data_IF_787573948841
#
_entry.id   IF_787573948841
#
_cell.length_a   1.000
_cell.length_b   1.000
_cell.length_c   1.000
_cell.angle_alpha   90.00
_cell.angle_beta   90.00
_cell.angle_gamma   90.00
#
_symmetry.space_group_name_H-M   'P 1'
#
loop_
_entity.id
_entity.type
_entity.pdbx_description
1 polymer ?
#
# COMPACT_ATOMS: atom_id res chain seq x y z
N UNK A 1 11.19 17.65 16.88
CA UNK A 1 10.31 16.78 16.78
C UNK A 1 10.38 15.69 15.83
N UNK A 2 9.63 14.85 16.19
CA UNK A 2 10.31 12.95 15.36
C UNK A 2 9.70 13.69 13.64
N UNK A 3 8.88 14.46 13.27
CA UNK A 3 8.84 14.56 11.87
C UNK A 3 10.25 15.58 11.71
N UNK A 4 11.12 16.07 12.08
CA UNK A 4 12.31 16.96 11.92
C UNK A 4 13.10 16.16 11.84
N UNK A 5 13.41 15.46 12.66
CA UNK A 5 14.64 14.14 12.83
C UNK A 5 14.37 13.38 11.54
N UNK A 6 13.28 12.76 11.02
CA UNK A 6 12.53 12.02 9.76
C UNK A 6 13.52 13.12 8.74
N UNK A 7 12.82 14.09 8.61
CA UNK A 7 13.51 15.04 7.55
C UNK A 7 14.89 15.41 7.35
N UNK A 8 15.49 15.34 8.49
CA UNK A 8 16.74 15.11 8.33
C UNK A 8 17.86 14.23 7.79
N UNK A 9 17.32 13.02 8.89
CA UNK A 9 17.19 11.54 7.59
C UNK A 9 17.28 11.46 6.78
N UNK A 10 15.43 11.54 6.17
CA UNK A 10 15.73 11.95 4.24
C UNK A 10 16.46 12.47 4.11
N UNK A 11 16.94 13.75 3.93
CA UNK A 11 17.78 14.69 3.06
C UNK A 11 18.97 14.08 3.15
N UNK A 12 19.86 12.79 4.47
CA UNK A 12 20.55 12.39 4.07
C UNK A 12 20.57 11.25 3.37
N UNK A 13 19.51 10.31 2.94
CA UNK A 13 19.35 9.50 2.28
C UNK A 13 18.48 9.61 1.33
N UNK A 14 18.54 9.82 -0.32
CA UNK A 14 17.96 10.76 -1.02
C UNK A 14 17.88 9.66 -1.86
N UNK A 15 17.23 7.92 -1.72
CA UNK A 15 17.40 6.70 -2.22
C UNK A 15 15.89 6.89 -1.31
N UNK A 16 15.70 7.43 -0.12
CA UNK A 16 15.12 6.35 0.81
C UNK A 16 13.32 6.71 0.34
N UNK A 17 12.24 5.64 0.26
CA UNK A 17 11.14 5.95 0.43
C UNK A 17 10.07 6.61 1.40
N UNK A 18 9.15 7.61 1.89
CA UNK A 18 8.85 7.43 3.49
C UNK A 18 7.95 6.75 3.31
N UNK A 19 7.65 5.73 4.39
CA UNK A 19 7.44 4.99 4.97
C UNK A 19 7.10 4.12 6.10
N UNK A 20 6.72 3.10 6.34
CA UNK A 20 5.16 2.50 6.45
C UNK A 20 4.17 3.79 6.83
N UNK A 21 3.78 5.12 5.88
CA UNK A 21 2.70 5.92 6.68
C UNK A 21 1.22 5.27 6.34
N UNK A 22 -0.08 5.58 6.31
CA UNK A 22 -1.13 5.31 6.22
C UNK A 22 -2.21 5.71 7.52
N UNK A 23 -3.53 4.59 6.91
CA UNK A 23 -4.25 4.67 7.53
C UNK A 23 -4.87 3.17 8.10
N UNK A 24 -5.18 3.05 9.34
CA UNK A 24 -6.11 1.53 10.16
C UNK A 24 -7.25 1.87 10.64
N UNK A 25 -8.27 1.81 9.97
CA UNK A 25 -9.70 2.12 10.59
C UNK A 25 -10.32 0.67 10.33
N UNK A 26 -9.68 -0.25 10.82
CA UNK A 26 -9.95 -1.80 11.54
C UNK A 26 -10.39 -1.81 12.58
N UNK A 27 -11.96 -1.63 13.16
CA UNK A 27 -11.81 -2.14 14.71
C UNK A 27 -13.44 -1.18 14.44
N UNK A 28 -14.26 -1.79 15.68
CA UNK A 28 -15.53 -0.91 16.09
C UNK A 28 -15.28 -0.05 16.88
N UNK A 29 -13.74 -0.19 17.78
CA UNK A 29 -13.70 0.56 18.94
C UNK A 29 -12.52 2.03 18.89
N UNK A 30 -12.37 1.91 17.76
CA UNK A 30 -11.80 3.39 17.17
C UNK A 30 -12.71 4.65 17.08
N UNK A 31 -12.91 5.92 17.90
CA UNK A 31 -13.63 7.01 18.06
C UNK A 31 -12.89 7.43 16.88
N UNK A 32 -13.97 8.51 16.11
CA UNK A 32 -13.43 9.71 15.62
C UNK A 32 -12.60 10.29 15.84
N UNK A 33 -12.60 10.50 16.90
CA UNK A 33 -11.16 11.67 17.21
C UNK A 33 -9.87 10.79 17.41
N UNK A 34 -9.65 9.10 16.98
CA UNK A 34 -8.52 8.72 17.07
C UNK A 34 -8.78 8.66 15.60
N UNK A 35 -9.15 8.19 14.31
CA UNK A 35 -9.41 8.46 13.21
C UNK A 35 -8.70 9.89 12.50
N UNK A 36 -9.23 10.96 13.49
CA UNK A 36 -9.07 11.92 12.58
C UNK A 36 -7.51 12.25 13.14
N UNK A 37 -7.04 11.96 14.31
CA UNK A 37 -5.54 12.40 14.71
C UNK A 37 -4.88 11.06 13.54
N UNK A 38 -5.11 9.91 13.23
CA UNK A 38 -4.51 9.31 12.12
C UNK A 38 -4.58 10.08 10.95
N UNK A 39 -5.71 10.56 10.71
CA UNK A 39 -5.16 11.14 9.29
C UNK A 39 -4.47 12.85 9.54
N UNK A 40 -4.68 13.62 10.18
CA UNK A 40 -3.43 14.57 10.48
C UNK A 40 -2.32 14.20 10.54
N UNK A 41 -1.97 13.32 11.26
CA UNK A 41 -0.69 12.84 10.78
C UNK A 41 -0.19 12.11 9.57
N UNK A 42 -0.90 11.22 8.79
CA UNK A 42 -0.81 10.88 7.86
C UNK A 42 -0.41 12.18 6.53
N UNK A 43 -1.20 13.41 6.94
CA UNK A 43 -1.17 14.41 6.05
C UNK A 43 -0.39 15.28 6.18
N UNK A 44 0.38 15.29 7.70
CA UNK A 44 1.85 16.10 7.87
C UNK A 44 3.02 15.14 6.80
N UNK A 45 2.77 13.82 7.29
CA UNK A 45 3.67 12.97 6.46
C UNK A 45 3.81 12.86 4.94
N UNK A 46 2.74 13.01 4.13
CA UNK A 46 2.53 13.40 2.98
C UNK A 46 3.20 14.64 2.56
N UNK A 47 2.99 15.52 3.32
CA UNK A 47 3.47 17.12 3.13
C UNK A 47 4.70 16.66 3.17
N UNK A 48 5.29 16.36 4.09
CA UNK A 48 7.00 15.71 4.13
C UNK A 48 7.31 15.21 2.70
N UNK A 49 6.74 14.35 2.69
CA UNK A 49 7.42 13.98 1.46
C UNK A 49 7.34 14.23 -0.02
N UNK A 50 6.64 14.95 -0.21
CA UNK A 50 5.97 16.05 -1.36
C UNK A 50 6.94 17.13 -1.35
N UNK A 51 7.35 17.63 0.44
CA UNK A 51 8.46 18.83 0.05
C UNK A 51 9.83 18.04 -0.19
N UNK A 52 9.98 16.59 0.49
CA UNK A 52 11.24 16.16 -0.04
C UNK A 52 11.59 15.17 -1.69
N UNK A 53 10.46 15.71 -2.18
CA UNK A 53 10.08 14.79 -3.21
C UNK A 53 10.62 13.10 -3.50
N UNK A 54 9.80 12.52 -2.53
CA UNK A 54 9.64 11.35 -2.35
C UNK A 54 8.94 10.72 -2.46
N UNK A 55 8.85 9.00 -3.08
CA UNK A 55 7.56 8.26 -3.01
C UNK A 55 6.94 8.01 -1.29
N UNK A 56 6.02 7.28 -1.67
CA UNK A 56 5.44 6.81 0.00
C UNK A 56 5.23 5.31 -0.02
N UNK A 57 5.22 5.02 0.85
CA UNK A 57 4.53 3.32 0.82
C UNK A 57 3.02 3.38 2.31
N UNK A 58 2.08 3.16 1.54
CA UNK A 58 0.94 3.42 2.75
C UNK A 58 0.67 2.24 2.93
N UNK A 59 0.19 1.81 4.32
CA UNK A 59 -1.01 0.99 4.36
C UNK A 59 -1.94 1.87 4.81
N UNK A 60 -3.20 0.83 4.01
CA UNK A 60 -4.59 0.59 3.85
C UNK A 60 -5.54 -0.28 4.33
N UNK A 61 -6.23 0.06 5.77
CA UNK A 61 -6.82 -0.88 6.12
C UNK A 61 -7.93 -0.35 6.25
N UNK A 62 -9.69 -0.51 5.06
CA UNK A 62 -10.70 -0.09 5.50
C UNK A 62 -10.76 1.70 5.50
N UNK A 63 -9.75 2.41 4.38
CA UNK A 63 -9.55 3.39 4.61
C UNK A 63 -9.47 4.18 3.51
N UNK A 64 -9.37 4.02 2.38
CA UNK A 64 -9.10 4.04 0.87
C UNK A 64 -9.71 5.61 0.78
N UNK A 65 -11.22 5.63 1.27
CA UNK A 65 -11.45 7.10 1.04
C UNK A 65 -11.12 8.36 1.99
N UNK A 66 -10.59 8.11 2.66
CA UNK A 66 -9.81 8.99 3.63
C UNK A 66 -8.57 9.06 3.31
N UNK A 67 -8.25 7.92 2.99
CA UNK A 67 -6.39 8.35 2.10
C UNK A 67 -6.48 9.33 0.94
N UNK A 68 -7.91 9.22 -0.32
CA UNK A 68 -7.58 9.74 -0.97
C UNK A 68 -8.14 11.32 -0.51
N UNK A 69 -9.17 11.65 0.07
CA UNK A 69 -8.82 12.52 0.62
C UNK A 69 -7.87 13.43 1.51
N UNK A 70 -7.14 12.76 2.03
CA UNK A 70 -6.06 13.25 2.80
C UNK A 70 -4.71 13.67 1.39
N UNK A 71 -4.73 12.58 0.75
CA UNK A 71 -3.31 12.56 -0.74
C UNK A 71 -4.06 14.15 -1.08
N UNK A 72 -5.60 14.62 -1.39
CA UNK A 72 -5.90 15.54 -2.12
C UNK A 72 -5.56 16.67 -1.10
N UNK A 73 -5.99 17.05 0.01
CA UNK A 73 -5.48 17.49 1.18
C UNK A 73 -4.10 18.04 1.06
N UNK A 74 -3.31 17.33 0.93
CA UNK A 74 -1.68 16.97 1.05
C UNK A 74 -1.18 17.93 -0.20
N UNK A 75 -1.77 17.95 -1.25
CA UNK A 75 -1.27 17.92 -2.28
C UNK A 75 -0.53 16.85 -3.43
N UNK A 76 -0.37 15.95 -2.23
CA UNK A 76 0.53 15.14 -2.43
C UNK A 76 0.62 14.05 -4.32
N UNK A 77 1.26 14.37 -5.19
CA UNK A 77 1.14 13.76 -6.54
C UNK A 77 3.03 12.70 -6.43
N UNK A 78 3.97 12.65 -5.41
CA UNK A 78 4.99 11.84 -6.21
C UNK A 78 4.57 10.56 -6.10
N UNK A 79 3.47 10.05 -6.22
CA UNK A 79 3.08 8.78 -5.98
C UNK A 79 3.80 7.69 -5.14
N UNK A 80 3.70 6.80 -5.43
CA UNK A 80 3.74 5.40 -4.37
C UNK A 80 3.19 3.63 -4.30
N UNK A 81 3.41 3.23 -2.95
CA UNK A 81 3.16 1.37 -3.39
C UNK A 81 1.95 1.75 -2.09
N UNK A 82 0.68 1.34 -2.22
CA UNK A 82 -0.55 0.89 -1.21
C UNK A 82 0.14 -0.34 -1.04
N UNK A 83 0.21 -0.55 -0.01
CA UNK A 83 0.91 -2.57 0.28
C UNK A 83 0.02 -3.17 0.96
N UNK A 84 0.07 -4.44 0.57
CA UNK A 84 -0.67 -5.10 1.44
C UNK A 84 -2.32 -4.95 0.70
N UNK A 85 -2.57 -4.57 -0.23
CA UNK A 85 -4.02 -4.06 -0.84
C UNK A 85 -4.53 -5.11 -0.35
N UNK A 86 -6.09 -5.36 0.19
CA UNK A 86 -7.22 -6.11 0.52
C UNK A 86 -8.50 -5.45 -0.42
N UNK A 87 -8.94 -4.54 -0.78
CA UNK A 87 -9.91 -3.57 -0.91
C UNK A 87 -10.15 -4.38 -2.43
N UNK A 88 -11.44 -3.94 -3.03
CA UNK A 88 -12.27 -3.61 -3.82
C UNK A 88 -11.37 -3.15 -5.37
N UNK A 89 -12.26 -3.50 -6.34
CA UNK A 89 -11.22 -3.27 -7.80
C UNK A 89 -11.49 -1.46 -7.89
N UNK A 90 -12.66 -1.22 -7.88
CA UNK A 90 -13.20 -0.04 -7.19
C UNK A 90 -12.58 1.05 -6.57
N UNK A 91 -11.96 0.45 -5.71
CA UNK A 91 -10.78 0.91 -4.34
C UNK A 91 -9.51 1.26 -4.87
N UNK A 92 -8.96 0.20 -5.89
CA UNK A 92 -7.93 0.17 -6.43
C UNK A 92 -7.78 1.07 -7.73
N UNK A 93 -8.83 1.05 -8.22
CA UNK A 93 -8.87 2.17 -9.52
C UNK A 93 -8.76 3.53 -8.61
N UNK A 94 -9.34 3.89 -7.82
CA UNK A 94 -9.40 5.23 -6.81
C UNK A 94 -7.67 5.57 -7.06
N UNK A 95 -7.07 4.39 -6.20
CA UNK A 95 -5.69 4.78 -5.70
C UNK A 95 -4.74 4.78 -7.10
N UNK A 96 -4.99 3.82 -8.18
CA UNK A 96 -4.55 4.12 -9.00
C UNK A 96 -4.18 5.58 -9.91
N UNK A 97 -5.57 6.32 -10.08
CA UNK A 97 -5.82 7.27 -10.59
C UNK A 97 -4.72 8.33 -9.61
N UNK A 98 -4.78 8.49 -8.90
CA UNK A 98 -4.18 8.81 -7.52
C UNK A 98 -2.53 9.06 -7.50
N UNK A 99 -2.19 7.93 -8.53
CA UNK A 99 -0.68 7.60 -9.06
C UNK A 99 -0.04 6.73 -7.75
N UNK A 100 -0.72 5.43 -7.39
CA UNK A 100 0.05 4.31 -6.38
C UNK A 100 -0.07 3.56 -7.53
N UNK A 101 0.83 2.19 -7.27
CA UNK A 101 0.83 1.18 -7.35
C UNK A 101 -0.26 0.49 -6.31
N UNK A 102 -0.59 -0.83 -6.76
CA UNK A 102 -1.05 -1.62 -5.67
C UNK A 102 -0.06 -2.71 -5.59
N UNK A 103 0.09 -2.99 -3.89
CA UNK A 103 0.93 -3.63 -3.80
C UNK A 103 0.05 -5.23 -2.98
N UNK A 104 0.64 -5.82 -4.43
CA UNK A 104 -0.24 -7.59 -3.93
C UNK A 104 0.63 -8.81 -3.42
N UNK A 105 0.34 -9.46 -2.79
CA UNK A 105 0.83 -9.91 -1.36
C UNK A 105 0.69 -11.02 -1.01
N UNK A 106 0.69 -11.35 0.29
CA UNK A 106 0.80 -13.06 0.73
C UNK A 106 -0.72 -13.26 0.78
N UNK A 107 -1.81 -12.43 0.45
CA UNK A 107 -3.02 -12.71 0.73
C UNK A 107 -3.95 -13.62 -0.12
N UNK A 108 -2.90 -13.21 -1.45
CA UNK A 108 -3.31 -13.85 -2.82
C UNK A 108 -2.90 -15.67 -2.46
N UNK A 109 -2.29 -15.82 -1.22
CA UNK A 109 -1.67 -17.51 -1.22
C UNK A 109 -2.71 -17.71 -0.42
N UNK A 110 -3.76 -17.54 0.17
CA UNK A 110 -5.17 -17.56 0.12
C UNK A 110 -6.35 -17.73 -0.49
N UNK A 111 -6.64 -19.25 -1.11
CA UNK A 111 -7.12 -19.15 -2.53
C UNK A 111 -8.77 -18.80 -1.61
N UNK A 112 -9.04 -18.45 -1.19
CA UNK A 112 -10.35 -18.05 -0.37
C UNK A 112 -10.56 -16.20 -0.39
N UNK A 113 -9.47 -15.67 -1.08
CA UNK A 113 -9.41 -14.14 -0.91
C UNK A 113 -9.64 -13.94 -2.29
N UNK A 114 -11.10 -14.02 -2.38
CA UNK A 114 -11.85 -13.70 -3.73
C UNK A 114 -11.38 -12.27 -4.16
N UNK A 115 -11.32 -11.38 -3.24
CA UNK A 115 -11.66 -9.94 -3.53
C UNK A 115 -10.23 -9.34 -4.02
N UNK A 116 -9.27 -10.04 -3.50
CA UNK A 116 -7.75 -9.71 -3.89
C UNK A 116 -7.31 -9.71 -5.06
N UNK A 117 -8.16 -11.38 -5.48
CA UNK A 117 -7.60 -12.49 -6.79
C UNK A 117 -8.26 -11.36 -7.39
N UNK A 118 -9.92 -11.27 -7.84
CA UNK A 118 -11.10 -10.34 -8.69
C UNK A 118 -9.64 -9.44 -8.80
N UNK A 119 -9.23 -8.01 -7.51
CA UNK A 119 -8.87 -6.87 -8.25
C UNK A 119 -7.33 -6.98 -9.16
N UNK A 120 -6.86 -8.01 -8.84
CA UNK A 120 -5.56 -8.45 -9.38
C UNK A 120 -5.54 -8.96 -10.88
N UNK A 121 -6.59 -9.53 -11.45
CA UNK A 121 -7.55 -9.66 -12.88
C UNK A 121 -7.65 -8.60 -13.29
N UNK A 122 -8.32 -7.67 -12.46
CA UNK A 122 -8.57 -6.10 -13.15
C UNK A 122 -8.01 -5.31 -13.81
N UNK A 123 -6.50 -5.35 -12.90
CA UNK A 123 -5.72 -4.16 -12.89
C UNK A 123 -4.49 -4.38 -14.07
N UNK A 124 -4.12 -3.36 -14.80
CA UNK A 124 -3.44 -3.66 -16.12
C UNK A 124 -1.98 -3.98 -15.28
N UNK A 125 -1.16 -4.03 -16.05
CA UNK A 125 0.43 -4.55 -15.85
C UNK A 125 1.16 -3.65 -14.85
N UNK A 126 1.00 -2.17 -15.47
CA UNK A 126 1.72 -1.19 -14.66
C UNK A 126 0.52 -0.92 -13.62
N UNK A 127 -0.03 -0.91 -13.30
CA UNK A 127 -1.27 -0.82 -11.73
C UNK A 127 -0.34 -1.70 -10.71
N UNK A 128 0.01 -2.73 -10.66
CA UNK A 128 0.29 -3.06 -9.25
C UNK A 128 1.71 -3.88 -9.10
N UNK A 129 2.69 -3.80 -8.44
CA UNK A 129 3.35 -4.36 -8.09
C UNK A 129 3.07 -5.86 -7.08
N UNK A 130 4.60 -6.72 -7.20
CA UNK A 130 4.17 -8.20 -6.02
C UNK A 130 5.39 -7.84 -4.76
N UNK A 131 4.50 -8.51 -3.16
CA UNK A 131 5.64 -8.38 -2.53
C UNK A 131 4.99 -9.34 -1.16
N UNK A 132 5.78 -9.69 -0.72
CA UNK A 132 5.78 -10.72 0.51
C UNK A 132 5.04 -9.70 1.92
N UNK A 133 5.54 -8.77 2.62
CA UNK A 133 5.24 -8.58 3.92
C UNK A 133 5.60 -9.00 4.61
N UNK A 134 7.24 -10.06 4.21
CA UNK A 134 7.33 -10.88 5.26
C UNK A 134 7.83 -9.98 7.19
N UNK A 135 7.67 -10.38 7.46
CA UNK A 135 7.81 -12.16 8.09
C UNK A 135 6.29 -11.94 8.40
N UNK A 136 5.24 -11.15 8.13
CA UNK A 136 3.81 -11.16 8.62
C UNK A 136 2.87 -11.75 7.21
N UNK A 137 1.68 -11.95 7.84
CA UNK A 137 0.70 -12.36 6.69
C UNK A 137 0.56 -13.69 6.64
N UNK A 138 1.04 -15.03 7.00
CA UNK A 138 0.73 -15.95 6.87
C UNK A 138 -0.30 -16.70 8.37
N UNK A 139 -0.64 -15.92 9.11
CA UNK A 139 -0.96 -16.11 10.59
C UNK A 139 -0.12 -16.92 11.35
N UNK A 140 0.09 -18.15 10.85
CA UNK A 140 0.56 -19.40 11.97
C UNK A 140 2.32 -19.72 11.46
N UNK A 141 2.48 -19.37 10.40
CA UNK A 141 3.86 -19.89 9.82
C UNK A 141 4.24 -18.04 9.72
N UNK A 142 5.60 -17.94 9.44
CA UNK A 142 6.67 -17.05 9.55
C UNK A 142 6.63 -16.93 8.37
N UNK A 143 6.17 -15.78 7.19
CA UNK A 143 6.23 -15.64 6.05
C UNK A 143 7.77 -15.25 5.58
N UNK A 144 8.29 -15.55 4.54
CA UNK A 144 9.68 -15.17 4.23
C UNK A 144 9.34 -14.56 2.73
N UNK A 145 10.63 -13.86 2.20
CA UNK A 145 10.77 -13.62 0.93
C UNK A 145 10.44 -14.77 -0.22
N UNK A 146 11.27 -16.06 -0.30
CA UNK A 146 10.96 -16.61 -1.06
C UNK A 146 9.65 -17.33 -1.32
N UNK A 147 8.87 -16.41 -0.81
CA UNK A 147 7.06 -17.00 -1.13
C UNK A 147 6.78 -15.73 -2.09
N UNK A 148 7.37 -14.83 -2.17
CA UNK A 148 7.21 -13.40 -3.65
C UNK A 148 7.26 -14.93 -5.23
N UNK A 149 8.14 -15.76 -5.23
CA UNK A 149 7.87 -16.71 -6.71
C UNK A 149 6.53 -17.70 -6.74
N UNK A 150 5.92 -18.05 -5.06
CA UNK A 150 4.16 -18.52 -5.67
C UNK A 150 3.68 -17.76 -5.73
N UNK A 151 3.84 -16.20 -4.89
CA UNK A 151 2.73 -15.02 -5.42
C UNK A 151 3.01 -15.10 -6.72
N UNK A 152 4.00 -14.64 -7.72
CA UNK A 152 4.15 -14.11 -8.80
C UNK A 152 3.18 -16.02 -9.18
N UNK A 153 3.72 -16.76 -9.72
CA UNK A 153 2.83 -17.78 -10.14
C UNK A 153 1.29 -18.19 -9.85
N UNK A 154 0.93 -17.43 -8.66
CA UNK A 154 -0.48 -17.60 -8.48
C UNK A 154 -1.02 -16.15 -9.15
N UNK A 155 -0.22 -15.11 -9.10
CA UNK A 155 -0.28 -14.37 -10.01
C UNK A 155 -0.52 -14.47 -11.57
N UNK A 156 0.04 -14.83 -12.47
CA UNK A 156 0.55 -15.42 -13.60
C UNK A 156 -0.59 -16.21 -14.44
N UNK A 157 -1.25 -17.54 -13.10
CA UNK A 157 -1.77 -18.27 -13.30
C UNK A 157 -3.54 -17.36 -13.37
N UNK A 158 -3.42 -16.15 -12.66
CA UNK A 158 -4.89 -15.77 -12.48
C UNK A 158 -5.50 -14.63 -13.51
N UNK A 159 -4.09 -14.22 -14.04
CA UNK A 159 -3.81 -13.49 -15.39
C UNK A 159 -3.92 -14.26 -16.57
N UNK A 160 -3.63 -15.31 -16.64
CA UNK A 160 -3.75 -16.11 -18.17
C UNK A 160 -2.55 -15.58 -18.62
N UNK A 161 -1.63 -15.38 -18.09
CA UNK A 161 0.04 -15.18 -18.52
C UNK A 161 1.43 -15.49 -18.29
N UNK A 162 2.36 -15.99 -19.20
CA UNK A 162 3.69 -16.90 -18.47
C UNK A 162 4.05 -15.77 -17.25
N UNK A 163 4.82 -16.33 -16.72
CA UNK A 163 5.49 -16.11 -15.74
C UNK A 163 6.40 -15.20 -15.58
N UNK A 164 6.93 -15.01 -16.92
CA UNK A 164 7.91 -14.09 -17.50
C UNK A 164 7.86 -13.34 -18.34
N UNK A 165 6.47 -12.73 -18.02
CA UNK A 165 5.46 -11.80 -18.43
C UNK A 165 5.32 -10.62 -16.95
N UNK A 166 4.97 -11.16 -15.88
CA UNK A 166 4.56 -10.49 -14.79
C UNK A 166 5.51 -9.76 -13.97
#
# INVERSE_FOLDING_TARGET
SVLHELAQHLCQHPALLVGEIGLDFYGKEQTQAQRNTQTDVFIRQLILAQNLNRRVIIHNLKATAAIAAAVKTAGFTRGGIVHAFSGSVEEARILVKLGFKIGIGSLLLNPNAKKVRTTLQALNDTDFVLETDSPFMLGHETNTPANIRRIAEIAAELRNVPLAQL
#
